data_IF_768096126651
#
_entry.id   IF_768096126651
#
_cell.length_a   1.000
_cell.length_b   1.000
_cell.length_c   1.000
_cell.angle_alpha   90.00
_cell.angle_beta   90.00
_cell.angle_gamma   90.00
#
_symmetry.space_group_name_H-M   'P 1'
#
loop_
_entity.id
_entity.type
_entity.pdbx_description
1 polymer ?
#
# COMPACT_ATOMS: atom_id res chain seq x y z
N UNK A 1 5.04 -27.16 16.94
CA UNK A 1 7.14 -26.70 16.19
C UNK A 1 6.83 -26.03 15.40
N UNK A 2 6.45 -24.44 14.90
CA UNK A 2 6.48 -24.01 13.53
C UNK A 2 7.66 -23.54 13.30
N UNK A 3 7.93 -24.23 12.44
CA UNK A 3 9.54 -23.77 11.70
C UNK A 3 9.64 -22.87 10.91
N UNK A 4 10.54 -22.04 11.66
CA UNK A 4 10.46 -20.38 10.88
C UNK A 4 11.12 -20.51 9.40
N UNK A 5 10.51 -20.60 8.36
CA UNK A 5 10.00 -20.35 6.79
C UNK A 5 11.66 -19.18 7.02
N UNK A 6 12.91 -19.71 7.17
CA UNK A 6 14.09 -18.38 6.35
C UNK A 6 13.58 -18.29 5.01
N UNK A 7 13.27 -16.70 4.68
CA UNK A 7 12.87 -16.49 3.59
C UNK A 7 14.19 -16.73 2.44
N UNK A 8 13.73 -16.99 1.36
CA UNK A 8 14.36 -16.86 0.30
C UNK A 8 15.15 -15.93 -0.07
N UNK A 9 16.52 -15.82 -0.77
CA UNK A 9 17.07 -14.86 -0.47
C UNK A 9 16.31 -13.61 -1.91
N UNK A 10 15.74 -13.95 -3.13
CA UNK A 10 14.69 -13.39 -3.56
C UNK A 10 13.85 -13.11 -3.27
N UNK A 11 13.16 -13.60 -2.16
CA UNK A 11 11.91 -12.86 -1.15
C UNK A 11 11.98 -12.00 -0.51
N UNK A 12 14.00 -11.99 0.38
CA UNK A 12 14.19 -10.65 0.79
C UNK A 12 14.41 -9.68 -0.13
N UNK A 13 15.07 -9.84 -1.52
CA UNK A 13 15.51 -8.83 -2.30
C UNK A 13 13.89 -8.39 -2.90
N UNK A 14 13.20 -8.87 -3.18
CA UNK A 14 12.03 -8.24 -3.86
C UNK A 14 11.06 -7.28 -2.35
N UNK A 15 11.02 -7.71 -1.48
CA UNK A 15 10.86 -7.31 -0.09
C UNK A 15 11.34 -5.72 0.04
N UNK A 16 12.69 -5.29 0.01
CA UNK A 16 13.46 -4.37 0.38
C UNK A 16 13.29 -3.78 -1.12
N UNK A 17 13.37 -4.17 -2.21
CA UNK A 17 13.57 -3.48 -3.16
C UNK A 17 12.47 -2.22 -3.73
N UNK A 18 11.09 -3.21 -3.67
CA UNK A 18 9.81 -2.54 -3.41
C UNK A 18 9.87 -1.09 -2.29
N UNK A 19 10.23 -1.50 -1.59
CA UNK A 19 10.41 -0.48 -0.15
C UNK A 19 11.18 0.65 -0.91
N UNK A 20 12.11 0.51 -1.72
CA UNK A 20 13.54 1.48 -1.91
C UNK A 20 12.25 2.27 -2.81
N UNK A 21 12.01 1.79 -4.21
CA UNK A 21 11.35 2.29 -5.61
C UNK A 21 10.25 2.51 -4.65
N UNK A 22 9.56 2.44 -4.17
CA UNK A 22 8.13 3.58 -3.15
C UNK A 22 8.65 4.42 -3.02
N UNK A 23 9.61 4.28 -1.28
CA UNK A 23 9.98 5.87 -1.07
C UNK A 23 10.99 6.88 -1.90
N UNK A 24 11.68 6.06 -2.99
CA UNK A 24 12.13 6.89 -4.08
C UNK A 24 11.36 7.46 -5.07
N UNK A 25 10.55 7.09 -5.54
CA UNK A 25 9.51 7.71 -6.40
C UNK A 25 8.40 8.47 -5.75
N UNK A 26 8.11 8.55 -4.27
CA UNK A 26 7.06 9.16 -3.32
C UNK A 26 8.32 10.48 -3.16
N UNK A 27 9.30 10.13 -2.75
CA UNK A 27 10.28 11.15 -2.30
C UNK A 27 10.69 12.37 -3.67
N UNK A 28 10.85 12.03 -4.85
CA UNK A 28 10.77 12.76 -5.92
C UNK A 28 9.69 12.89 -6.27
N UNK A 29 8.52 12.81 -6.07
CA UNK A 29 6.80 13.65 -6.35
C UNK A 29 7.09 14.40 -5.84
N UNK A 30 7.47 14.34 -4.12
CA UNK A 30 7.02 15.07 -3.43
C UNK A 30 7.89 16.45 -3.61
N UNK A 31 9.80 16.10 -4.15
CA UNK A 31 10.51 17.25 -3.96
C UNK A 31 10.63 18.42 -5.44
N UNK A 32 9.66 17.54 -6.32
CA UNK A 32 9.54 18.30 -7.60
C UNK A 32 8.36 19.20 -8.06
N UNK A 33 7.77 19.43 -7.08
CA UNK A 33 6.71 20.38 -6.75
C UNK A 33 5.83 20.69 -5.40
N UNK A 34 4.81 21.55 -5.12
CA UNK A 34 4.21 22.10 -4.18
C UNK A 34 3.49 20.89 -3.51
N UNK A 35 3.83 20.65 -2.27
CA UNK A 35 3.28 19.71 -1.52
C UNK A 35 1.94 19.72 -1.35
N UNK A 36 1.41 20.82 -1.48
CA UNK A 36 -0.13 21.84 -0.98
C UNK A 36 -1.18 21.73 -1.96
N UNK A 37 -1.55 20.97 -2.50
CA UNK A 37 -2.50 21.19 -3.76
C UNK A 37 -3.14 22.60 -3.86
N UNK A 38 -3.61 23.07 -4.72
CA UNK A 38 -3.93 24.75 -4.96
C UNK A 38 -5.35 24.82 -5.40
N UNK A 39 -5.94 23.02 -5.97
CA UNK A 39 -6.93 23.17 -6.58
C UNK A 39 -7.51 22.27 -5.60
N UNK A 40 -9.20 23.01 -5.85
CA UNK A 40 -10.28 22.10 -4.28
C UNK A 40 -10.08 20.43 -4.65
N UNK A 41 -10.14 19.82 -5.91
CA UNK A 41 -10.07 18.89 -6.31
C UNK A 41 -8.93 18.07 -5.52
N UNK A 42 -8.10 18.36 -6.08
CA UNK A 42 -6.25 18.42 -5.03
C UNK A 42 -6.61 18.07 -3.91
N UNK A 43 -6.79 19.21 -3.26
CA UNK A 43 -6.92 19.34 -1.87
C UNK A 43 -7.78 17.54 -1.11
N UNK A 44 -9.30 18.15 -1.98
CA UNK A 44 -10.20 16.98 -2.17
C UNK A 44 -9.22 14.93 -1.64
N UNK A 45 -8.59 14.79 -2.84
CA UNK A 45 -7.77 13.52 -3.15
C UNK A 45 -6.46 13.32 -2.22
N UNK A 46 -5.92 14.61 -2.01
CA UNK A 46 -4.73 14.40 -0.91
C UNK A 46 -5.62 14.34 0.54
N UNK A 47 -6.45 14.77 1.14
CA UNK A 47 -7.69 14.56 1.93
C UNK A 47 -8.09 13.31 2.65
N UNK A 48 -8.41 12.87 1.39
CA UNK A 48 -9.08 11.24 0.90
C UNK A 48 -7.85 10.45 1.19
N UNK A 49 -6.53 10.58 0.83
CA UNK A 49 -5.29 9.99 0.60
C UNK A 49 -5.10 9.79 2.27
N UNK A 50 -4.58 10.63 2.68
CA UNK A 50 -4.23 10.97 3.85
C UNK A 50 -5.23 10.63 4.96
N UNK A 51 -6.81 10.58 5.26
CA UNK A 51 -7.67 10.08 6.04
C UNK A 51 -7.58 8.67 5.80
N UNK A 52 -7.83 8.32 4.60
CA UNK A 52 -7.87 6.60 4.24
C UNK A 52 -6.28 5.83 5.08
N UNK A 53 -5.16 6.48 4.80
CA UNK A 53 -3.92 6.05 5.37
C UNK A 53 -3.91 6.03 7.12
N UNK A 54 -4.54 7.23 7.56
CA UNK A 54 -4.72 7.51 8.92
C UNK A 54 -5.76 6.35 9.57
N UNK A 55 -6.79 6.22 9.04
CA UNK A 55 -7.66 5.05 9.35
C UNK A 55 -6.94 3.65 9.15
N UNK A 56 -6.12 3.02 8.19
CA UNK A 56 -5.87 1.94 8.02
C UNK A 56 -4.85 1.65 9.24
N UNK A 57 -4.21 3.09 9.56
CA UNK A 57 -3.02 2.56 10.31
C UNK A 57 -3.53 2.60 11.72
N UNK A 58 -4.47 2.90 12.43
CA UNK A 58 -5.27 3.02 13.45
C UNK A 58 -6.02 1.98 13.95
N UNK A 59 -6.38 1.30 12.55
CA UNK A 59 -7.25 -0.24 12.23
C UNK A 59 -6.61 -1.38 13.08
N UNK A 60 -5.20 -1.07 11.86
CA UNK A 60 -4.02 -2.29 12.29
C UNK A 60 -3.68 -2.67 13.33
N UNK A 61 -3.45 -1.61 13.80
CA UNK A 61 -2.95 -1.56 15.34
C UNK A 61 -1.01 -1.59 15.29
N UNK A 62 -0.28 -1.23 16.49
CA UNK A 62 1.05 -1.34 16.65
C UNK A 62 1.16 -3.11 16.96
N UNK A 63 1.93 -3.80 16.23
CA UNK A 63 2.46 -4.99 16.54
C UNK A 63 2.03 -5.64 15.10
N UNK A 64 0.77 -5.45 14.38
CA UNK A 64 0.11 -6.17 13.01
C UNK A 64 0.93 -5.41 11.53
N UNK A 65 1.63 -3.87 12.18
CA UNK A 65 2.26 -3.15 10.87
C UNK A 65 3.58 -3.18 11.05
N UNK A 66 3.65 -3.69 9.03
CA UNK A 66 4.96 -3.99 8.04
C UNK A 66 5.07 -2.88 7.40
N UNK A 67 6.20 -2.62 6.95
CA UNK A 67 6.34 -1.52 5.92
C UNK A 67 7.23 -2.67 5.11
N UNK A 68 7.64 -3.64 5.74
CA UNK A 68 8.18 -4.86 4.23
C UNK A 68 7.05 -5.59 4.21
N UNK A 69 6.75 -6.39 3.02
CA UNK A 69 5.55 -7.42 2.76
C UNK A 69 5.55 -8.46 3.44
N UNK A 70 5.79 -8.71 5.01
CA UNK A 70 6.24 -9.67 5.75
C UNK A 70 5.06 -9.85 6.85
N UNK A 71 4.26 -11.32 6.94
CA UNK A 71 3.76 -11.65 7.96
C UNK A 71 4.77 -11.37 9.43
N UNK A 72 3.83 -10.74 10.21
CA UNK A 72 4.73 -10.47 11.57
C UNK A 72 3.94 -11.83 12.27
N UNK A 73 5.78 -12.41 13.14
CA UNK A 73 5.46 -13.50 13.80
C UNK A 73 3.81 -13.84 14.88
N UNK A 74 3.36 -13.38 15.34
CA UNK A 74 2.35 -12.90 16.19
C UNK A 74 1.19 -11.98 15.57
N UNK A 75 1.32 -11.71 14.17
CA UNK A 75 0.13 -11.20 13.37
C UNK A 75 -1.19 -11.75 13.38
N UNK A 76 -2.08 -11.04 13.84
CA UNK A 76 -3.83 -11.37 13.74
C UNK A 76 -4.05 -10.90 12.24
N UNK A 77 -4.81 -11.33 11.77
CA UNK A 77 -5.44 -11.27 10.60
C UNK A 77 -6.12 -9.72 10.93
N UNK A 78 -6.25 -8.68 9.99
CA UNK A 78 -7.09 -7.58 10.68
C UNK A 78 -8.26 -7.53 9.50
N UNK A 79 -9.41 -7.78 9.86
CA UNK A 79 -10.67 -7.64 8.65
C UNK A 79 -11.80 -6.69 9.14
N UNK A 80 -11.54 -5.22 9.94
CA UNK A 80 -12.17 -4.45 10.32
C UNK A 80 -11.56 -2.84 9.98
N UNK A 81 -12.48 -1.69 9.79
CA UNK A 81 -12.44 -0.72 9.65
C UNK A 81 -12.03 -0.57 7.99
N UNK A 82 -11.08 -0.08 7.31
CA UNK A 82 -10.86 -0.16 5.75
C UNK A 82 -11.13 -0.80 5.41
N UNK A 83 -9.63 -2.26 5.90
CA UNK A 83 -9.92 -3.58 5.59
C UNK A 83 -10.77 -4.37 5.24
N UNK A 84 -12.39 -4.19 6.27
CA UNK A 84 -13.67 -4.80 5.64
C UNK A 84 -14.06 -4.61 3.95
N UNK A 85 -13.50 -3.43 3.57
CA UNK A 85 -13.43 -3.48 2.09
C UNK A 85 -12.96 -3.53 0.87
N UNK A 86 -11.56 -3.19 1.02
CA UNK A 86 -10.43 -3.57 0.28
C UNK A 86 -9.31 -3.88 1.53
N UNK A 87 -8.32 -4.72 0.95
CA UNK A 87 -6.83 -5.40 1.63
C UNK A 87 -5.63 -4.79 2.23
N UNK A 88 -5.38 -3.31 1.10
CA UNK A 88 -4.07 -2.61 0.61
C UNK A 88 -4.74 -1.61 1.11
N UNK A 89 -5.45 -1.05 2.14
CA UNK A 89 -5.70 0.53 2.16
C UNK A 89 -4.91 1.37 2.15
N UNK A 90 -3.51 1.00 2.74
CA UNK A 90 -2.51 1.65 3.15
C UNK A 90 -1.98 2.19 1.84
N UNK A 91 -1.83 0.97 0.60
CA UNK A 91 -1.29 1.06 -1.16
C UNK A 91 -2.62 2.20 -1.59
N UNK A 92 -3.41 2.06 -1.42
CA UNK A 92 -4.64 3.19 -2.31
C UNK A 92 -4.32 4.58 -1.39
N UNK A 93 -4.07 4.72 0.00
CA UNK A 93 -3.74 6.03 0.49
C UNK A 93 -2.38 6.54 0.28
N UNK A 94 -1.35 5.71 -0.32
CA UNK A 94 0.22 6.25 -0.66
C UNK A 94 -0.52 6.51 -2.45
N UNK A 95 -1.13 6.13 -3.01
CA UNK A 95 -1.66 6.43 -4.30
C UNK A 95 -2.78 7.33 -4.54
N UNK A 96 -2.74 7.35 -3.80
CA UNK A 96 -4.09 8.46 -4.05
C UNK A 96 -3.16 10.31 -3.17
N UNK A 97 -2.43 10.47 -2.19
CA UNK A 97 -1.85 11.10 -2.22
C UNK A 97 -0.60 11.74 -2.68
N UNK A 98 -0.21 10.37 -3.32
CA UNK A 98 1.08 10.53 -4.87
C UNK A 98 0.28 11.37 -5.96
N UNK A 99 -0.82 10.67 -6.74
CA UNK A 99 -1.92 11.32 -7.45
C UNK A 99 -2.12 12.87 -7.28
N UNK A 100 -2.56 13.48 -6.56
CA UNK A 100 -2.75 15.00 -5.38
C UNK A 100 -2.05 15.33 -6.08
N UNK A 101 -0.26 14.98 -5.64
CA UNK A 101 0.76 16.15 -6.09
C UNK A 101 1.46 15.70 -7.50
N UNK A 102 0.76 14.60 -8.02
CA UNK A 102 0.99 14.65 -9.08
C UNK A 102 0.09 15.77 -10.20
N UNK A 103 -0.75 15.79 -10.02
CA UNK A 103 -2.20 16.36 -10.30
C UNK A 103 -2.13 17.93 -10.28
N UNK A 104 -1.69 18.43 -8.99
CA UNK A 104 -0.95 19.46 -8.49
C UNK A 104 -0.18 20.12 -9.43
N UNK A 105 1.19 19.61 -10.01
CA UNK A 105 2.24 19.74 -10.95
C UNK A 105 2.24 18.67 -11.94
N UNK A 106 1.57 19.21 -13.03
CA UNK A 106 1.30 18.09 -13.89
C UNK A 106 2.46 18.40 -15.13
N UNK A 107 3.79 16.86 -14.71
CA UNK A 107 4.46 17.00 -15.70
C UNK A 107 4.55 15.24 -16.24
N UNK A 108 5.04 15.13 -17.44
CA UNK A 108 4.91 13.69 -17.87
C UNK A 108 5.70 12.40 -17.21
N UNK A 109 6.91 13.08 -16.36
CA UNK A 109 7.94 12.51 -15.71
C UNK A 109 7.34 12.43 -14.41
N UNK A 110 6.30 13.23 -14.07
CA UNK A 110 5.51 12.84 -12.34
C UNK A 110 4.61 11.41 -12.37
N UNK A 111 3.89 11.56 -14.03
CA UNK A 111 2.70 10.54 -14.21
C UNK A 111 3.53 9.26 -14.67
N UNK A 112 4.44 9.44 -15.08
CA UNK A 112 5.39 8.57 -15.35
C UNK A 112 5.81 7.43 -14.08
N UNK A 113 6.01 8.65 -13.43
CA UNK A 113 6.85 8.05 -11.79
C UNK A 113 5.45 7.61 -11.22
N UNK A 114 4.35 8.15 -10.77
CA UNK A 114 3.45 7.15 -10.26
C UNK A 114 2.85 6.19 -11.25
N UNK A 115 2.76 6.21 -12.38
CA UNK A 115 2.67 4.97 -13.05
C UNK A 115 3.45 3.72 -13.06
N UNK A 116 4.72 4.10 -12.36
CA UNK A 116 5.81 2.81 -11.58
C UNK A 116 5.62 2.47 -10.82
N UNK A 117 5.28 3.61 -9.68
CA UNK A 117 4.85 3.32 -8.44
C UNK A 117 3.87 2.74 -8.07
N UNK A 118 2.83 2.72 -8.94
CA UNK A 118 1.20 2.08 -8.94
C UNK A 118 1.67 0.28 -9.75
N UNK A 119 2.42 0.30 -10.65
CA UNK A 119 3.23 -1.19 -10.86
C UNK A 119 3.42 -1.67 -9.41
N UNK A 120 4.98 -1.14 -9.10
CA UNK A 120 5.44 -1.32 -7.81
C UNK A 120 4.76 -2.15 -6.99
N UNK A 121 3.61 -0.78 -6.26
CA UNK A 121 2.90 -1.58 -5.46
C UNK A 121 1.89 -2.67 -5.80
N UNK A 122 1.16 -3.17 -6.96
CA UNK A 122 0.86 -3.91 -7.67
C UNK A 122 1.44 -5.66 -7.04
N UNK A 123 2.58 -5.42 -7.71
CA UNK A 123 4.10 -6.15 -7.68
C UNK A 123 4.07 -6.80 -5.94
N UNK A 124 4.29 -5.78 -4.78
CA UNK A 124 4.24 -5.98 -3.55
C UNK A 124 2.98 -6.51 -2.97
N UNK A 125 2.22 -6.13 -3.58
CA UNK A 125 0.90 -6.58 -2.83
C UNK A 125 0.41 -7.37 -3.28
N UNK A 126 0.88 -8.04 -4.33
CA UNK A 126 0.81 -9.84 -5.13
C UNK A 126 1.61 -10.61 -4.21
N UNK A 127 2.79 -10.16 -4.03
CA UNK A 127 3.71 -11.24 -3.30
C UNK A 127 3.10 -11.19 -1.89
N UNK A 128 2.71 -9.91 -0.72
CA UNK A 128 2.15 -10.06 -0.22
C UNK A 128 1.05 -11.19 0.54
N UNK A 129 -0.04 -11.22 -0.81
CA UNK A 129 -1.24 -11.61 -0.61
C UNK A 129 -0.55 -13.71 -0.76
N UNK A 130 0.71 -13.87 -1.14
CA UNK A 130 1.15 -15.02 -1.07
C UNK A 130 1.63 -15.31 -0.16
N UNK A 131 2.01 -14.70 0.47
CA UNK A 131 2.41 -14.74 2.22
C UNK A 131 1.28 -14.61 3.19
N UNK A 132 0.07 -13.94 2.68
CA UNK A 132 -0.69 -14.19 3.67
C UNK A 132 -1.30 -15.10 3.88
N UNK A 133 -1.92 -15.71 2.31
CA UNK A 133 -2.85 -16.90 2.13
C UNK A 133 -1.87 -18.32 2.46
N UNK A 134 -0.61 -17.91 2.39
CA UNK A 134 0.08 -19.16 3.59
C UNK A 134 0.01 -19.62 4.68
N UNK A 135 0.22 -18.23 5.46
CA UNK A 135 0.43 -18.16 6.97
C UNK A 135 -1.12 -17.99 7.51
N UNK A 136 -2.55 -17.91 6.77
CA UNK A 136 -3.87 -17.62 7.38
C UNK A 136 -4.61 -18.45 6.42
N UNK A 137 -4.89 -19.41 7.18
CA UNK A 137 -6.30 -20.52 6.53
C UNK A 137 -7.49 -19.74 6.13
N UNK A 138 -8.18 -18.81 6.82
CA UNK A 138 -9.14 -18.07 6.35
C UNK A 138 -8.87 -16.99 5.35
N UNK A 139 -7.80 -16.88 4.83
CA UNK A 139 -7.17 -15.55 3.98
C UNK A 139 -8.02 -15.35 2.93
N UNK A 140 -8.29 -16.90 2.06
CA UNK A 140 -9.34 -17.71 0.89
C UNK A 140 -10.36 -16.76 0.96
N UNK A 141 -11.22 -17.05 2.07
CA UNK A 141 -12.42 -16.39 2.20
C UNK A 141 -12.37 -14.72 2.25
N UNK A 142 -11.40 -14.19 3.16
CA UNK A 142 -11.67 -12.90 3.19
C UNK A 142 -11.05 -12.27 1.77
N UNK A 143 -10.44 -12.48 0.86
CA UNK A 143 -10.20 -12.40 -0.95
C UNK A 143 -11.63 -12.15 -1.57
N UNK A 144 -12.18 -13.12 -1.09
CA UNK A 144 -13.47 -13.12 -1.93
C UNK A 144 -14.78 -12.00 -1.77
N UNK A 145 -14.27 -11.64 -0.28
CA UNK A 145 -15.15 -10.64 0.48
C UNK A 145 -14.62 -9.19 0.21
N UNK A 146 -13.45 -9.03 -0.44
CA UNK A 146 -12.57 -7.96 -0.57
C UNK A 146 -12.21 -7.38 -1.50
N UNK A 147 -11.86 -6.34 -2.29
CA UNK A 147 -11.38 -5.82 -3.46
C UNK A 147 -9.79 -5.13 -2.65
N UNK A 148 -8.62 -5.55 -3.89
CA UNK A 148 -7.74 -4.95 -3.60
C UNK A 148 -7.10 -3.40 -3.10
N UNK A 149 -7.77 -2.82 -3.99
CA UNK A 149 -6.80 -1.36 -4.23
C UNK A 149 -8.52 -0.33 -3.91
N UNK A 150 -9.32 -0.85 -4.49
CA UNK A 150 -10.34 0.21 -5.03
C UNK A 150 -11.53 -0.60 -4.49
N UNK A 151 -12.68 -0.08 -3.74
CA UNK A 151 -13.65 -1.09 -3.25
C UNK A 151 -14.99 -1.27 -4.33
N UNK A 152 -15.47 -2.46 -4.33
CA UNK A 152 -16.09 -2.83 -5.36
C UNK A 152 -15.47 -3.14 -7.10
N UNK A 153 -14.40 -2.74 -7.18
CA UNK A 153 -14.04 -2.28 -8.70
C UNK A 153 -12.41 -3.50 -8.26
N UNK A 154 -11.55 -3.44 -8.03
CA UNK A 154 -10.02 -3.66 -7.98
C UNK A 154 -9.53 -4.38 -6.47
#
# INVERSE_FOLDING_TARGET
>A
MLTVQRKSFWGRTISYGTVFIQFLFLGIIAFTGPLIPQSPAGILILFMGVFLGLWAILTMQIGNFNIVPDVPHNGKMVARGPYKYIRHPMYSAVLLVALSLVLNHFTLLRMILWLVLLADLIIKMTYEEKLLSKHYREYSQYQQQTRKLIPFIY
#
